data_IF_754900149974
#
_entry.id   IF_754900149974
#
_cell.length_a   1.000
_cell.length_b   1.000
_cell.length_c   1.000
_cell.angle_alpha   90.00
_cell.angle_beta   90.00
_cell.angle_gamma   90.00
#
_symmetry.space_group_name_H-M   'P 1'
#
loop_
_entity.id
_entity.type
_entity.pdbx_description
1 polymer ?
#
# COMPACT_ATOMS: atom_id res chain seq x y z
N UNK A 1 16.33 -4.78 -3.03
CA UNK A 1 15.11 -4.24 -4.17
C UNK A 1 15.47 -3.10 -4.11
N UNK A 2 15.26 -2.77 -5.82
CA UNK A 2 15.47 -1.85 -6.22
C UNK A 2 14.04 -0.74 -5.98
N UNK A 3 14.41 1.04 -6.34
CA UNK A 3 13.37 1.70 -5.88
C UNK A 3 11.91 1.45 -7.43
N UNK A 4 12.28 0.76 -8.02
CA UNK A 4 10.97 0.32 -9.24
C UNK A 4 10.24 -1.12 -8.29
N UNK A 5 11.07 -1.79 -8.27
CA UNK A 5 10.98 -3.05 -7.29
C UNK A 5 9.68 -2.95 -6.36
N UNK A 6 10.45 -1.71 -5.39
CA UNK A 6 9.59 -1.06 -4.53
C UNK A 6 8.31 -0.78 -4.36
N UNK A 7 8.15 -0.08 -5.60
CA UNK A 7 7.04 1.08 -5.97
C UNK A 7 5.74 -0.52 -6.82
N UNK A 8 6.46 -1.37 -7.77
CA UNK A 8 5.71 -2.20 -8.16
C UNK A 8 4.93 -2.86 -7.13
N UNK A 9 5.84 -3.37 -5.73
CA UNK A 9 5.11 -4.11 -5.06
C UNK A 9 4.16 -3.32 -3.89
N UNK A 10 4.71 -2.08 -3.80
CA UNK A 10 3.40 -1.02 -3.37
C UNK A 10 1.98 -0.97 -4.26
N UNK A 11 2.35 -1.26 -4.90
CA UNK A 11 1.25 -1.12 -6.12
C UNK A 11 0.28 -2.35 -6.25
N UNK A 12 0.98 -3.30 -5.69
CA UNK A 12 0.39 -4.61 -5.51
C UNK A 12 -0.75 -4.58 -4.25
N UNK A 13 -0.36 -4.27 -3.06
CA UNK A 13 -0.36 -4.26 -2.09
C UNK A 13 -1.75 -3.15 -2.02
N UNK A 14 -1.68 -2.42 -2.67
CA UNK A 14 -2.81 -1.11 -2.75
C UNK A 14 -3.72 -1.94 -3.40
N UNK A 15 -3.52 -2.68 -4.74
CA UNK A 15 -4.89 -3.33 -5.64
C UNK A 15 -5.49 -3.81 -4.33
N UNK A 16 -4.18 -5.03 -4.05
CA UNK A 16 -4.98 -6.04 -2.82
C UNK A 16 -6.06 -5.28 -1.91
N UNK A 17 -5.77 -4.32 -1.03
CA UNK A 17 -6.25 -3.57 -0.12
C UNK A 17 -7.68 -2.98 -0.54
N UNK A 18 -7.73 -2.59 -1.76
CA UNK A 18 -8.89 -2.05 -2.74
C UNK A 18 -10.21 -3.13 -3.00
N UNK A 19 -9.36 -4.11 -3.54
CA UNK A 19 -10.12 -5.41 -3.43
C UNK A 19 -10.76 -5.82 -2.45
N UNK A 20 -10.32 -5.86 -1.18
CA UNK A 20 -10.90 -6.14 0.39
C UNK A 20 -10.28 -7.31 0.50
N UNK A 21 -9.15 -8.00 -0.05
CA UNK A 21 -8.26 -9.41 0.20
C UNK A 21 -7.25 -9.23 1.19
N UNK A 22 -6.93 -7.88 1.34
CA UNK A 22 -6.09 -7.57 2.39
C UNK A 22 -5.85 -6.18 2.66
N UNK A 23 -5.13 -5.86 3.94
CA UNK A 23 -5.35 -4.71 5.22
C UNK A 23 -4.38 -4.24 5.63
N UNK A 24 -4.05 -2.55 5.25
CA UNK A 24 -3.00 -1.86 5.46
C UNK A 24 -2.18 -2.62 6.34
N UNK A 25 -2.53 -2.93 7.75
CA UNK A 25 -1.82 -3.91 8.44
C UNK A 25 -0.81 -5.09 8.52
N UNK A 26 -1.22 -5.15 7.04
CA UNK A 26 -0.69 -6.66 6.87
C UNK A 26 0.62 -6.08 5.43
N UNK A 27 0.68 -4.92 5.33
CA UNK A 27 1.75 -4.77 4.59
C UNK A 27 3.45 -4.82 5.25
N UNK A 28 4.01 -4.88 4.65
CA UNK A 28 5.49 -5.22 4.80
C UNK A 28 5.68 -3.58 5.34
N UNK A 29 6.86 -4.02 6.27
CA UNK A 29 7.12 -2.55 7.36
C UNK A 29 7.94 -1.80 6.02
N UNK A 30 8.70 -2.05 5.42
CA UNK A 30 8.80 -1.85 4.21
C UNK A 30 8.61 -0.72 3.38
N UNK A 31 7.25 -1.54 2.73
CA UNK A 31 6.43 -1.04 2.07
C UNK A 31 5.69 0.19 2.65
N UNK A 32 5.18 0.14 4.09
CA UNK A 32 4.05 0.86 4.55
C UNK A 32 3.89 2.06 3.89
N UNK A 33 5.28 2.86 4.34
CA UNK A 33 5.53 4.58 3.41
C UNK A 33 4.75 4.88 2.37
N UNK A 34 5.42 3.80 1.34
CA UNK A 34 4.87 3.84 -0.06
C UNK A 34 3.46 3.57 -0.11
N UNK A 35 2.92 2.58 0.51
CA UNK A 35 1.24 2.39 0.56
C UNK A 35 0.66 3.18 0.56
N UNK A 36 1.10 3.79 2.23
CA UNK A 36 0.27 5.43 2.53
C UNK A 36 0.42 6.15 1.67
N UNK A 37 1.58 6.65 1.22
CA UNK A 37 1.56 7.61 0.20
C UNK A 37 0.29 7.48 -0.71
N UNK A 38 0.44 5.92 -1.36
CA UNK A 38 -0.52 5.82 -2.86
C UNK A 38 -1.98 5.64 -2.64
N UNK A 39 -2.27 5.26 -1.25
CA UNK A 39 -3.91 5.21 -1.16
C UNK A 39 -4.29 6.82 -0.50
N UNK A 40 -3.41 7.61 0.33
CA UNK A 40 -4.04 9.46 0.10
C UNK A 40 -3.98 9.67 -0.74
N UNK A 41 -2.99 9.54 -1.57
CA UNK A 41 -2.96 10.58 -3.46
C UNK A 41 -4.52 9.96 -4.01
N UNK A 42 -4.73 8.70 -3.83
CA UNK A 42 -5.83 7.88 -4.52
C UNK A 42 -7.08 8.54 -3.94
N UNK A 43 -7.35 9.33 -2.75
CA UNK A 43 -8.10 9.63 -1.92
C UNK A 43 -8.89 8.21 -1.18
N UNK A 44 -7.78 7.24 -0.54
CA UNK A 44 -8.53 6.07 0.45
C UNK A 44 -7.91 6.31 1.64
N UNK A 45 -7.39 7.55 1.86
CA UNK A 45 -6.99 7.50 3.66
C UNK A 45 -7.68 6.91 4.23
N UNK A 46 -8.91 6.55 4.23
CA UNK A 46 -9.62 5.49 5.54
C UNK A 46 -9.64 4.40 5.76
N UNK A 47 -8.53 3.86 4.34
CA UNK A 47 -7.65 2.21 4.55
C UNK A 47 -6.79 2.30 4.88
N UNK A 48 -6.21 3.67 5.48
CA UNK A 48 -4.67 3.62 6.30
C UNK A 48 -5.14 3.09 7.35
N UNK A 49 -5.12 1.91 8.17
CA UNK A 49 -5.84 1.38 9.21
C UNK A 49 -4.29 0.88 9.62
N UNK A 50 -3.85 1.42 10.93
CA UNK A 50 -2.57 0.84 11.40
C UNK A 50 -3.25 0.44 12.84
#
# INVERSE_FOLDING_TARGET
MNKEERLMMAMLWVNQILLGKKVYADVPRLLKPKVKELLIDAGYEDLVTE
#
